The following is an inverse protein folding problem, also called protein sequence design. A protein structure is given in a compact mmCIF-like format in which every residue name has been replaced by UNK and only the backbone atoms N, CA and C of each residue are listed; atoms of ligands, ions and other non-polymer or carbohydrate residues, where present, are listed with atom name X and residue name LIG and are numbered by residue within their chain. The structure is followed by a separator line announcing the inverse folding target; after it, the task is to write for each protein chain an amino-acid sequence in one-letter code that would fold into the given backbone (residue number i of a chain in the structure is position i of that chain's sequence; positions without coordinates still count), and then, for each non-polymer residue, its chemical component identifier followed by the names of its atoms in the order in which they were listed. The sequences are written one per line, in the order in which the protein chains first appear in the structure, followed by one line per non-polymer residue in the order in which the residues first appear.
data_IF_429001936137
#
_entry.id   IF_429001936137
#
_cell.length_a   1.000
_cell.length_b   1.000
_cell.length_c   1.000
_cell.angle_alpha   90.00
_cell.angle_beta   90.00
_cell.angle_gamma   90.00
#
_symmetry.space_group_name_H-M   'P 1'
#
loop_
_entity.id
_entity.type
_entity.pdbx_description
1 polymer ?
#
# COMPACT_ATOMS: atom_id res chain seq x y z
N UNK A 1 2.62 4.29 -6.06
CA UNK A 1 2.57 4.01 -7.42
C UNK A 1 1.76 5.21 -8.15
N UNK A 2 2.63 5.55 -9.22
CA UNK A 2 2.67 7.20 -10.22
C UNK A 2 2.24 6.65 -11.56
N UNK A 3 1.81 8.03 -12.48
CA UNK A 3 1.50 7.59 -13.74
C UNK A 3 2.76 7.43 -14.33
N UNK A 4 2.52 6.73 -15.65
CA UNK A 4 3.48 6.56 -16.63
C UNK A 4 4.19 7.64 -17.02
N UNK A 5 5.53 7.82 -17.31
CA UNK A 5 5.87 8.70 -17.30
C UNK A 5 6.07 9.79 -16.24
N UNK A 6 6.21 9.71 -15.08
CA UNK A 6 5.88 10.64 -13.63
C UNK A 6 7.64 10.63 -13.44
N UNK A 7 7.99 11.95 -12.99
CA UNK A 7 9.00 12.28 -12.22
C UNK A 7 10.09 10.78 -12.22
N UNK A 8 9.07 10.63 -10.99
CA UNK A 8 9.03 9.25 -9.40
C UNK A 8 9.89 7.81 -10.53
N UNK A 9 8.79 7.71 -11.48
CA UNK A 9 9.13 6.28 -12.51
C UNK A 9 10.90 6.48 -13.45
N UNK A 10 11.72 7.59 -12.73
CA UNK A 10 12.89 7.30 -12.91
C UNK A 10 13.75 7.06 -12.13
N UNK A 11 13.33 7.18 -10.93
CA UNK A 11 13.75 7.02 -9.39
C UNK A 11 14.03 5.79 -9.54
N UNK A 12 15.35 5.34 -8.47
CA UNK A 12 15.22 3.18 -8.34
C UNK A 12 14.39 3.98 -7.07
N UNK A 13 14.29 4.51 -6.04
CA UNK A 13 13.10 4.40 -4.72
C UNK A 13 13.23 6.66 -4.58
N UNK A 14 11.93 6.50 -3.71
CA UNK A 14 11.88 7.88 -3.25
C UNK A 14 11.14 7.88 -1.63
N UNK A 15 10.91 8.88 -1.34
CA UNK A 15 11.20 9.18 0.12
C UNK A 15 9.55 9.49 0.29
N UNK A 16 8.59 9.09 1.85
CA UNK A 16 7.46 9.67 1.87
C UNK A 16 7.40 10.90 2.02
N UNK A 17 8.20 11.95 2.08
CA UNK A 17 8.55 13.27 1.90
C UNK A 17 8.14 13.97 0.27
N UNK A 18 8.52 12.82 -1.00
CA UNK A 18 7.81 13.45 -1.74
C UNK A 18 5.86 13.18 -2.30
N UNK A 19 5.56 12.51 -1.25
CA UNK A 19 3.89 12.76 -1.38
C UNK A 19 3.42 14.36 -1.46
N UNK A 20 4.29 15.17 -0.03
CA UNK A 20 3.66 16.57 0.25
C UNK A 20 3.80 17.06 -1.39
N UNK A 21 4.39 16.91 -2.20
CA UNK A 21 4.21 17.53 -4.00
C UNK A 21 3.43 17.30 -4.66
N UNK A 22 2.21 16.15 -4.22
CA UNK A 22 1.74 15.93 -4.87
C UNK A 22 0.20 15.59 -4.22
N UNK A 23 -1.07 15.08 -5.40
CA UNK A 23 -2.03 14.62 -4.75
C UNK A 23 -2.42 13.50 -4.47
N UNK A 24 -2.81 12.92 -3.66
CA UNK A 24 -2.66 11.39 -3.00
C UNK A 24 -3.90 11.08 -2.82
N UNK A 25 -4.33 9.75 -3.53
CA UNK A 25 -5.53 9.59 -3.75
C UNK A 25 -5.42 8.30 -2.57
N UNK A 26 -6.40 8.08 -2.34
CA UNK A 26 -6.65 6.42 -1.23
C UNK A 26 -8.21 6.21 -1.60
N UNK A 27 -8.27 4.53 -1.72
CA UNK A 27 -9.51 4.35 -1.56
C UNK A 27 -10.46 4.41 -0.47
N UNK A 28 -11.67 4.54 -0.31
CA UNK A 28 -12.54 4.39 1.06
C UNK A 28 -13.07 3.21 1.14
N UNK A 29 -13.53 2.97 2.68
CA UNK A 29 -13.74 1.71 2.84
C UNK A 29 -14.45 1.44 4.64
N UNK A 30 -14.90 0.44 4.71
CA UNK A 30 -15.01 0.11 5.98
C UNK A 30 -14.30 0.54 7.24
N UNK A 31 -12.96 -0.11 6.36
CA UNK A 31 -11.92 0.53 7.20
C UNK A 31 -11.47 1.82 8.74
N UNK A 32 -10.28 1.35 9.61
CA UNK A 32 -10.31 2.31 10.80
C UNK A 32 -9.82 3.25 10.14
N UNK A 33 -9.89 4.47 10.60
CA UNK A 33 -9.40 6.05 10.39
C UNK A 33 -7.79 5.66 10.10
N UNK A 34 -7.43 5.44 11.67
CA UNK A 34 -5.96 4.78 11.03
C UNK A 34 -5.41 3.86 10.36
N UNK A 35 -6.16 3.35 9.79
CA UNK A 35 -5.28 1.98 8.96
C UNK A 35 -5.25 2.92 7.52
N UNK A 36 -5.66 4.10 6.97
CA UNK A 36 -6.05 4.85 6.31
C UNK A 36 -4.53 5.70 6.37
N UNK A 37 -4.73 6.44 7.59
CA UNK A 37 -3.35 7.12 7.75
C UNK A 37 -2.37 6.63 7.63
N UNK A 38 -2.31 5.00 8.37
CA UNK A 38 -0.82 4.59 8.07
C UNK A 38 -0.68 3.85 6.80
N UNK A 39 -1.93 3.77 5.26
CA UNK A 39 -1.14 4.17 3.91
C UNK A 39 -0.92 5.13 3.52
N UNK A 40 -1.93 6.32 3.60
CA UNK A 40 -1.95 7.88 3.29
C UNK A 40 -2.00 8.56 4.18
N UNK A 41 -0.49 8.86 4.83
CA UNK A 41 -0.56 9.89 6.15
C UNK A 41 -0.89 11.16 5.59
N UNK A 42 -1.56 12.00 6.97
CA UNK A 42 -2.11 13.39 7.02
C UNK A 42 -0.51 14.01 6.74
N UNK A 43 0.85 13.93 7.02
CA UNK A 43 1.95 14.66 7.18
C UNK A 43 2.92 13.72 6.60
N UNK A 44 3.83 14.11 6.00
CA UNK A 44 5.32 13.44 5.85
C UNK A 44 6.05 13.67 7.27
N UNK A 45 6.90 12.77 7.73
CA UNK A 45 7.87 12.25 8.38
C UNK A 45 8.14 13.97 9.18
N UNK A 46 8.88 15.04 8.18
CA UNK A 46 9.22 16.22 8.50
C UNK A 46 7.87 17.42 9.05
N UNK A 47 6.38 16.54 9.23
CA UNK A 47 5.56 17.06 9.55
C UNK A 47 5.17 18.04 8.16
N UNK A 48 5.34 18.03 6.98
CA UNK A 48 4.41 18.45 5.59
C UNK A 48 3.47 17.72 5.37
N UNK A 49 1.79 18.69 5.31
CA UNK A 49 1.13 18.26 5.37
C UNK A 49 0.83 17.09 3.69
N UNK A 50 0.26 16.46 3.38
CA UNK A 50 0.01 15.89 2.25
C UNK A 50 -1.36 16.31 1.82
N UNK A 51 -1.24 16.50 0.38
CA UNK A 51 -2.44 17.00 0.13
C UNK A 51 -3.26 15.55 -0.41
N UNK A 52 -4.32 15.24 0.46
CA UNK A 52 -5.57 14.13 -0.22
C UNK A 52 -6.30 14.90 -0.87
N UNK A 53 -6.60 13.67 -2.09
CA UNK A 53 -7.17 14.03 -2.62
C UNK A 53 -8.82 13.35 -2.69
N UNK A 54 -10.00 13.70 -3.56
CA UNK A 54 -11.11 12.84 -3.35
C UNK A 54 -10.67 11.11 -3.04
N UNK A 55 -11.40 10.67 -2.16
CA UNK A 55 -11.49 9.22 -1.79
C UNK A 55 -12.19 8.70 -3.15
N UNK A 56 -12.12 7.48 -3.43
CA UNK A 56 -12.27 6.54 -4.64
C UNK A 56 -12.92 5.40 -3.96
N UNK A 57 -14.28 4.58 -4.32
CA UNK A 57 -14.68 2.87 -3.90
C UNK A 57 -14.42 2.03 -3.97
N UNK A 58 -13.33 2.32 -5.32
CA UNK A 58 -12.55 0.99 -5.60
C UNK A 58 -11.13 1.05 -6.29
N UNK A 59 -10.55 0.09 -5.85
CA UNK A 59 -9.13 -0.31 -6.31
C UNK A 59 -8.46 0.10 -7.95
N UNK A 60 -9.85 -0.36 -8.40
CA UNK A 60 -9.89 -0.06 -9.99
C UNK A 60 -9.94 1.42 -10.55
N UNK A 61 -11.14 2.05 -9.65
CA UNK A 61 -10.59 3.75 -10.40
C UNK A 61 -9.58 4.30 -9.41
N UNK A 62 -8.93 3.76 -8.61
CA UNK A 62 -8.07 4.56 -7.89
C UNK A 62 -6.40 4.64 -9.08
N UNK A 63 -6.37 3.24 -9.69
CA UNK A 63 -5.87 2.96 -10.83
C UNK A 63 -6.39 3.61 -11.90
N UNK A 64 -7.32 3.68 -12.23
CA UNK A 64 -7.52 4.76 -13.84
C UNK A 64 -7.57 6.11 -12.98
N UNK A 65 -7.51 6.98 -12.06
CA UNK A 65 -7.33 8.09 -11.17
C UNK A 65 -5.68 8.49 -12.14
N UNK A 66 -4.94 7.59 -11.23
CA UNK A 66 -3.42 7.75 -11.12
C UNK A 66 -3.09 7.37 -12.70
N UNK A 67 -3.19 6.44 -13.48
CA UNK A 67 -2.89 6.48 -14.66
C UNK A 67 -3.58 7.65 -15.98
N UNK A 68 -4.29 8.63 -15.42
CA UNK A 68 -5.00 9.82 -15.86
C UNK A 68 -4.39 11.26 -15.76
N UNK A 69 -3.32 10.47 -14.50
CA UNK A 69 -2.03 11.91 -14.23
C UNK A 69 -2.69 12.47 -13.09
N UNK A 70 -4.05 12.48 -12.50
CA UNK A 70 -4.02 12.68 -12.08
C UNK A 70 -4.00 13.21 -10.06
N UNK A 71 -3.02 12.56 -9.76
CA UNK A 71 -2.02 12.09 -8.45
C UNK A 71 -1.38 10.65 -8.33
N UNK A 72 -1.14 10.52 -7.38
CA UNK A 72 -0.21 9.26 -6.77
C UNK A 72 -1.15 8.56 -5.97
N UNK A 73 -0.15 7.55 -5.33
CA UNK A 73 -0.60 6.58 -3.96
C UNK A 73 0.32 6.11 -3.34
N UNK A 74 0.63 5.39 -1.98
CA UNK A 74 1.44 4.87 -1.70
C UNK A 74 0.49 3.55 -1.96
N UNK A 75 1.24 2.45 -1.88
CA UNK A 75 0.33 0.99 -1.74
C UNK A 75 0.95 -0.46 -1.31
N UNK A 76 0.94 -1.07 -0.82
CA UNK A 76 1.73 -2.29 -0.38
C UNK A 76 2.15 -3.29 -1.34
N UNK A 77 3.43 -3.44 -1.66
CA UNK A 77 4.20 -4.12 -2.24
C UNK A 77 3.59 -4.94 -3.35
N UNK A 78 2.81 -6.28 -2.42
CA UNK A 78 1.79 -7.29 -2.99
C UNK A 78 1.13 -6.66 -3.88
N UNK A 79 0.47 -5.47 -4.03
CA UNK A 79 -0.31 -4.89 -5.04
C UNK A 79 0.29 -4.94 -6.57
N UNK A 80 1.70 -4.71 -6.68
CA UNK A 80 2.42 -4.57 -7.90
C UNK A 80 2.25 -6.07 -8.58
N UNK A 81 2.14 -7.07 -7.99
CA UNK A 81 1.39 -8.39 -8.39
C UNK A 81 0.21 -8.59 -9.34
N UNK A 82 -0.83 -8.17 -8.52
CA UNK A 82 -2.40 -8.08 -8.95
C UNK A 82 -2.64 -7.33 -10.26
N UNK A 83 -1.96 -6.13 -9.40
CA UNK A 83 -2.87 -4.63 -10.54
C UNK A 83 -2.02 -4.38 -11.57
N UNK A 84 -1.25 -5.08 -12.47
CA UNK A 84 -0.06 -3.92 -13.26
C UNK A 84 -1.05 -3.57 -14.33
N UNK A 85 -1.30 -2.24 -14.73
CA UNK A 85 -1.37 -1.32 -15.67
C UNK A 85 -0.59 -0.47 -16.34
N UNK A 86 -0.75 -0.56 -17.87
CA UNK A 86 0.43 0.09 -18.55
C UNK A 86 0.08 1.77 -18.08
N UNK A 87 -0.86 2.52 -17.92
CA UNK A 87 -0.32 3.74 -17.74
C UNK A 87 -0.42 3.76 -15.72
N UNK A 88 0.56 3.12 -15.73
CA UNK A 88 0.84 3.37 -13.89
C UNK A 88 2.41 2.83 -13.66
N UNK A 89 3.46 3.45 -13.61
CA UNK A 89 4.42 2.64 -12.62
C UNK A 89 4.14 2.33 -10.95
N UNK A 90 5.22 1.76 -10.36
CA UNK A 90 5.24 1.12 -9.05
C UNK A 90 6.89 1.50 -9.05
N UNK A 91 7.26 2.63 -8.10
CA UNK A 91 8.29 3.00 -7.34
C UNK A 91 8.27 2.74 -5.81
N UNK A 92 9.28 1.89 -5.24
CA UNK A 92 9.36 1.89 -4.06
C UNK A 92 9.51 2.91 -3.05
N UNK A 93 9.42 3.08 -2.05
CA UNK A 93 9.44 3.76 -1.07
C UNK A 93 10.27 3.56 -0.13
N UNK A 94 11.45 4.02 0.44
CA UNK A 94 12.58 3.78 1.11
C UNK A 94 12.58 4.19 2.20
N UNK A 95 11.58 4.85 2.95
CA UNK A 95 11.66 5.21 4.11
C UNK A 95 10.11 5.18 5.20
N UNK A 96 9.21 4.25 4.40
CA UNK A 96 8.10 3.85 4.71
C UNK A 96 8.09 2.71 5.68
N UNK A 97 7.06 2.68 7.24
CA UNK A 97 7.56 1.76 7.57
C UNK A 97 6.61 0.24 6.81
N UNK A 98 6.89 -1.13 6.93
CA UNK A 98 6.62 -1.91 5.91
C UNK A 98 4.83 -2.33 6.14
N UNK A 99 4.17 -3.24 5.46
CA UNK A 99 3.13 -3.04 5.63
C UNK A 99 3.26 -4.41 5.74
N UNK A 100 2.23 -4.38 7.05
CA UNK A 100 2.03 -6.11 8.00
C UNK A 100 0.55 -6.66 7.46
N UNK A 101 0.86 -8.05 7.52
CA UNK A 101 -0.34 -9.15 6.97
C UNK A 101 -0.40 -9.90 8.64
N UNK A 102 -1.58 -9.96 9.72
CA UNK A 102 -1.33 -10.96 10.35
C UNK A 102 -2.63 -12.11 10.88
N UNK A 103 -2.51 -12.67 10.84
CA UNK A 103 -3.39 -13.59 11.28
C UNK A 103 -4.10 -13.10 12.93
N UNK A 104 -5.58 -13.37 12.63
CA UNK A 104 -6.32 -12.83 14.21
C UNK A 104 -7.44 -13.71 14.80
N UNK A 105 -7.40 -13.68 15.87
CA UNK A 105 -8.57 -14.88 15.99
C UNK A 105 -8.95 -14.28 17.36
N UNK A 106 -10.19 -14.24 18.08
CA UNK A 106 -10.70 -14.03 19.71
C UNK A 106 -9.98 -15.23 20.31
N UNK A 107 -9.53 -14.52 21.19
CA UNK A 107 -8.22 -15.33 22.69
C UNK A 107 -9.16 -16.82 22.86
N UNK A 108 -10.89 -16.83 23.03
CA UNK A 108 -11.78 -18.08 23.12
C UNK A 108 -11.77 -19.22 21.79
N UNK A 109 -10.95 -18.76 20.77
CA UNK A 109 -11.63 -19.31 19.24
C UNK A 109 -10.42 -20.09 18.81
N UNK A 110 -9.40 -20.14 19.84
CA UNK A 110 -7.91 -20.73 19.45
C UNK A 110 -8.06 -22.41 19.41
N UNK A 111 -8.54 -22.91 18.34
CA UNK A 111 -9.03 -24.63 17.72
C UNK A 111 -7.52 -25.45 17.38
N UNK A 112 -7.49 -26.58 16.99
CA UNK A 112 -6.67 -27.36 15.83
C UNK A 112 -7.08 -26.71 14.60
N UNK A 113 -7.65 -26.39 14.43
CA UNK A 113 -8.10 -25.53 12.67
C UNK A 113 -7.57 -24.50 12.99
N UNK A 114 -7.80 -23.43 13.63
CA UNK A 114 -6.88 -22.05 13.59
C UNK A 114 -5.41 -22.47 13.32
N UNK A 115 -4.74 -23.50 14.64
CA UNK A 115 -2.85 -23.86 14.77
C UNK A 115 -2.99 -24.33 13.30
N UNK A 116 -3.88 -25.38 12.45
CA UNK A 116 -3.00 -25.96 11.51
C UNK A 116 -2.92 -24.98 10.21
N UNK A 117 -4.01 -24.19 10.22
CA UNK A 117 -4.00 -22.59 9.48
C UNK A 117 -2.99 -21.51 9.62
N UNK A 118 -2.71 -21.19 10.66
CA UNK A 118 -1.74 -20.30 10.83
C UNK A 118 -0.40 -21.15 10.53
N UNK A 119 0.19 -22.62 10.89
CA UNK A 119 1.08 -23.23 10.27
C UNK A 119 1.01 -23.33 8.98
N UNK A 120 0.11 -23.80 8.15
CA UNK A 120 -0.32 -24.02 6.89
C UNK A 120 0.30 -22.47 6.48
N UNK A 121 -0.01 -21.46 6.79
CA UNK A 121 0.33 -19.95 6.14
C UNK A 121 1.76 -19.68 6.22
N UNK A 122 2.71 -19.77 7.78
CA UNK A 122 3.96 -19.59 7.77
C UNK A 122 4.63 -20.47 7.22
N UNK A 123 4.02 -21.74 6.69
CA UNK A 123 4.96 -22.91 5.79
C UNK A 123 4.88 -22.14 4.69
N UNK A 124 3.96 -21.76 3.86
CA UNK A 124 3.22 -20.79 2.79
C UNK A 124 4.34 -19.67 2.42
N UNK A 125 4.29 -18.87 3.71
CA UNK A 125 5.25 -17.45 3.65
C UNK A 125 6.84 -18.29 3.58
N UNK A 126 6.97 -19.10 4.19
CA UNK A 126 8.66 -19.62 4.29
C UNK A 126 9.52 -20.24 2.67
N UNK A 127 8.13 -20.78 2.04
CA UNK A 127 8.05 -21.25 0.57
C UNK A 127 8.00 -20.37 -0.24
N UNK A 128 7.56 -19.05 -0.12
CA UNK A 128 7.44 -18.06 -1.36
C UNK A 128 8.38 -17.34 -0.59
N UNK A 129 9.46 -17.35 0.04
CA UNK A 129 11.07 -16.65 0.03
C UNK A 129 10.92 -15.79 1.10
N UNK A 130 9.88 -15.69 2.27
CA UNK A 130 9.86 -14.88 3.37
C UNK A 130 8.80 -13.78 3.21
N UNK A 131 9.01 -12.79 4.62
CA UNK A 131 8.56 -11.42 4.33
C UNK A 131 8.80 -10.75 3.14
N UNK A 132 8.55 -9.79 2.28
CA UNK A 132 8.56 -8.90 1.38
C UNK A 132 9.90 -7.74 1.72
N UNK A 133 11.16 -8.13 1.16
CA UNK A 133 12.13 -7.29 2.04
C UNK A 133 12.03 -5.69 1.26
N UNK A 134 11.16 -5.25 1.35
CA UNK A 134 10.94 -4.01 0.81
C UNK A 134 9.89 -2.82 1.48
#
# INVERSE_FOLDING_TARGET
MVPTGHPFGRCGSVELEGLARHTVFGVVSSAPQYWWDFHVPPETPSGKQVRRGQSVPTFQELIALVAAGQGITPVAASVTRYFAHPGVAFVPLRDAPPTEVALVWRTAGLNSRVRAFAHAAADAVRANGGPAAF
#
